data_IF_555002107779
#
_entry.id   IF_555002107779
#
_cell.length_a   1.000
_cell.length_b   1.000
_cell.length_c   1.000
_cell.angle_alpha   90.00
_cell.angle_beta   90.00
_cell.angle_gamma   90.00
#
_symmetry.space_group_name_H-M   'P 1'
#
loop_
_entity.id
_entity.type
_entity.pdbx_description
1 polymer ?
#
# COMPACT_ATOMS: atom_id res chain seq x y z
N UNK A 1 -18.83 4.01 2.48
CA UNK A 1 -18.26 4.39 3.37
C UNK A 1 -18.36 2.83 4.67
N UNK A 2 -17.14 2.34 5.20
CA UNK A 2 -17.19 0.99 6.05
C UNK A 2 -16.98 1.86 7.59
N UNK A 3 -18.15 1.61 7.89
CA UNK A 3 -18.17 2.17 9.52
C UNK A 3 -16.97 1.39 10.44
N UNK A 4 -16.04 2.00 11.11
CA UNK A 4 -15.03 0.97 11.49
C UNK A 4 -14.65 1.67 13.05
N UNK A 5 -14.38 0.94 13.80
CA UNK A 5 -13.97 1.09 15.41
C UNK A 5 -12.77 1.54 15.04
N UNK A 6 -11.66 2.47 15.61
CA UNK A 6 -10.38 2.86 15.56
C UNK A 6 -9.22 1.45 15.82
N UNK A 7 -10.09 0.46 16.93
CA UNK A 7 -8.90 -0.98 17.36
C UNK A 7 -9.62 -2.22 15.77
N UNK A 8 -10.03 -1.65 14.76
CA UNK A 8 -10.59 -2.37 13.90
C UNK A 8 -9.56 -2.33 12.63
N UNK A 9 -9.20 -0.53 12.53
CA UNK A 9 -8.92 -0.47 11.36
C UNK A 9 -7.64 -1.18 11.07
N UNK A 10 -6.50 -1.28 11.93
CA UNK A 10 -5.62 -2.66 11.35
C UNK A 10 -5.76 -3.35 11.26
N UNK A 11 -6.62 -4.22 10.79
CA UNK A 11 -7.99 -5.42 10.61
C UNK A 11 -7.98 -4.79 8.74
N UNK A 12 -8.94 -4.05 9.06
CA UNK A 12 -9.25 -3.52 7.44
C UNK A 12 -7.89 -3.31 7.11
N UNK A 13 -6.85 -2.56 7.28
CA UNK A 13 -5.78 -2.23 6.38
C UNK A 13 -5.09 -3.24 5.91
N UNK A 14 -4.92 -4.50 6.59
CA UNK A 14 -4.25 -5.54 6.46
C UNK A 14 -5.25 -6.45 5.35
N UNK A 15 -6.75 -6.66 5.42
CA UNK A 15 -6.96 -7.14 4.69
C UNK A 15 -7.09 -6.35 3.05
N UNK A 16 -6.85 -4.84 3.04
CA UNK A 16 -7.11 -3.97 1.75
C UNK A 16 -5.34 -4.27 1.35
N UNK A 17 -4.17 -4.75 2.01
CA UNK A 17 -3.01 -4.90 1.15
C UNK A 17 -2.97 -6.52 1.08
N UNK A 18 -3.72 -7.24 1.81
CA UNK A 18 -3.85 -8.68 0.61
C UNK A 18 -4.30 -8.48 -0.21
N UNK A 19 -5.75 -7.75 -0.32
CA UNK A 19 -6.48 -7.62 -1.68
C UNK A 19 -5.68 -7.26 -2.75
N UNK A 20 -4.39 -5.84 -2.45
CA UNK A 20 -3.84 -5.19 -3.11
C UNK A 20 -2.76 -6.59 -3.67
N UNK A 21 -2.11 -7.07 -3.20
CA UNK A 21 -1.05 -8.50 -3.36
C UNK A 21 -1.81 -9.04 -4.48
N UNK A 22 -3.19 -9.74 -4.08
CA UNK A 22 -3.60 -10.24 -5.09
C UNK A 22 -4.13 -9.94 -6.44
N UNK A 23 -4.45 -8.37 -6.47
CA UNK A 23 -4.66 -7.74 -7.64
C UNK A 23 -3.11 -7.63 -8.42
N UNK A 24 -2.52 -7.37 -7.61
CA UNK A 24 -0.80 -7.10 -8.13
C UNK A 24 -0.67 -9.10 -8.75
N UNK A 25 -0.34 -10.02 -8.39
CA UNK A 25 -0.62 -11.10 -9.16
C UNK A 25 -1.41 -11.62 -10.53
N UNK A 26 -2.14 -10.67 -9.91
CA UNK A 26 -3.59 -10.68 -11.31
C UNK A 26 -3.50 -10.43 -12.69
N UNK A 27 -2.99 -9.17 -12.28
CA UNK A 27 -2.40 -7.51 -13.10
C UNK A 27 -1.11 -8.72 -14.08
N UNK A 28 -0.30 -9.03 -13.06
CA UNK A 28 0.59 -9.48 -13.85
C UNK A 28 0.57 -10.82 -14.71
N UNK A 29 -0.11 -11.48 -14.33
CA UNK A 29 -0.48 -12.83 -15.17
C UNK A 29 -1.22 -12.33 -15.94
N UNK A 30 -2.44 -11.41 -15.89
CA UNK A 30 -3.09 -11.39 -17.51
C UNK A 30 -2.56 -10.67 -17.80
N UNK A 31 -1.84 -9.44 -18.19
CA UNK A 31 -0.95 -8.89 -19.02
C UNK A 31 0.26 -9.53 -19.73
N UNK A 32 0.90 -10.77 -18.71
CA UNK A 32 2.06 -11.73 -19.47
C UNK A 32 1.26 -12.75 -20.51
N UNK A 33 -0.25 -13.06 -20.42
CA UNK A 33 -0.97 -13.63 -21.70
C UNK A 33 -1.16 -12.61 -22.60
N UNK A 34 -1.23 -11.72 -21.99
CA UNK A 34 -1.92 -10.90 -23.14
C UNK A 34 -1.01 -10.79 -24.13
N UNK A 35 0.84 -10.49 -23.70
CA UNK A 35 1.61 -10.45 -23.80
C UNK A 35 2.28 -11.69 -24.79
N UNK A 36 1.95 -12.79 -24.44
CA UNK A 36 2.09 -14.28 -24.97
C UNK A 36 1.25 -14.48 -25.91
N UNK A 37 -0.01 -13.29 -26.64
CA UNK A 37 -0.67 -13.61 -27.92
C UNK A 37 -2.65 -14.18 -27.44
N UNK A 38 -2.50 -14.20 -26.00
CA UNK A 38 -3.97 -14.86 -25.83
C UNK A 38 -4.72 -13.02 -26.11
N UNK A 39 -6.55 -13.34 -26.07
CA UNK A 39 -7.47 -12.59 -26.07
C UNK A 39 -7.66 -12.13 -24.63
N UNK A 40 -8.56 -10.91 -24.84
CA UNK A 40 -8.58 -10.82 -23.36
C UNK A 40 -9.73 -11.39 -22.30
N UNK A 41 -10.19 -12.50 -23.55
CA UNK A 41 -11.06 -13.37 -22.76
C UNK A 41 -10.64 -14.64 -22.20
N UNK A 42 -9.96 -14.95 -23.58
CA UNK A 42 -8.87 -16.09 -22.63
C UNK A 42 -8.01 -16.18 -21.68
N UNK A 43 -7.06 -14.93 -21.83
CA UNK A 43 -6.54 -14.61 -20.30
C UNK A 43 -7.66 -14.42 -19.12
N UNK A 44 -9.01 -14.15 -18.85
CA UNK A 44 -9.84 -13.83 -18.07
C UNK A 44 -10.32 -15.58 -17.63
N UNK A 45 -10.62 -16.05 -18.83
CA UNK A 45 -10.73 -17.66 -18.10
C UNK A 45 -9.43 -18.10 -17.67
N UNK A 46 -8.46 -18.16 -18.36
CA UNK A 46 -7.81 -18.75 -17.81
C UNK A 46 -7.04 -18.88 -16.31
N UNK A 47 -7.26 -17.17 -15.98
CA UNK A 47 -6.89 -17.18 -14.47
C UNK A 47 -8.01 -17.34 -13.62
N UNK A 48 -9.21 -17.96 -14.35
CA UNK A 48 -10.38 -18.02 -13.26
C UNK A 48 -9.72 -18.95 -11.83
N UNK A 49 -10.20 -18.85 -10.52
CA UNK A 49 -9.79 -19.46 -9.70
C UNK A 49 -8.56 -20.23 -9.29
N UNK A 50 -7.49 -19.47 -9.94
CA UNK A 50 -5.86 -19.42 -10.04
C UNK A 50 -5.56 -18.87 -8.12
N UNK A 51 -5.25 -19.58 -7.48
CA UNK A 51 -4.65 -19.35 -6.68
C UNK A 51 -3.45 -18.10 -6.56
N UNK A 52 -2.86 -17.57 -5.81
CA UNK A 52 -1.28 -16.52 -5.87
C UNK A 52 -0.29 -17.65 -6.46
N UNK A 53 0.16 -18.65 -5.93
CA UNK A 53 1.47 -19.66 -6.54
C UNK A 53 0.94 -20.17 -8.32
N UNK A 54 -0.18 -19.90 -8.15
CA UNK A 54 -0.07 -20.25 -9.62
C UNK A 54 0.29 -18.98 -10.65
N UNK A 55 -0.59 -18.11 -9.95
CA UNK A 55 -0.18 -16.84 -10.77
C UNK A 55 0.82 -16.73 -11.06
N UNK A 56 1.99 -16.64 -9.92
CA UNK A 56 2.80 -16.18 -9.79
C UNK A 56 3.74 -17.24 -10.86
N UNK A 57 3.28 -18.31 -10.75
CA UNK A 57 3.84 -19.61 -11.63
C UNK A 57 3.79 -18.73 -13.27
N UNK A 58 2.80 -18.30 -13.60
CA UNK A 58 2.52 -17.70 -14.82
C UNK A 58 3.48 -16.80 -15.22
N UNK A 59 3.97 -15.59 -14.35
CA UNK A 59 4.30 -14.81 -14.92
C UNK A 59 5.40 -15.29 -14.44
N UNK A 60 6.47 -16.13 -13.66
CA UNK A 60 7.68 -16.55 -13.88
C UNK A 60 7.87 -17.10 -15.62
N UNK A 61 6.94 -18.33 -15.94
CA UNK A 61 6.86 -18.55 -17.51
C UNK A 61 6.96 -17.76 -18.38
N UNK A 62 6.07 -16.48 -18.18
CA UNK A 62 5.52 -15.78 -19.51
C UNK A 62 6.74 -14.30 -19.43
N UNK A 63 6.32 -14.61 -18.06
CA UNK A 63 7.46 -12.36 -18.23
C UNK A 63 9.06 -12.65 -17.45
N UNK A 64 9.72 -14.14 -17.10
CA UNK A 64 10.68 -14.41 -16.71
C UNK A 64 10.88 -13.38 -15.41
N UNK A 65 9.85 -13.33 -14.39
CA UNK A 65 9.88 -12.41 -13.17
C UNK A 65 9.48 -12.65 -11.78
N UNK A 66 10.53 -12.62 -10.94
CA UNK A 66 10.10 -13.67 -9.41
C UNK A 66 9.12 -12.31 -8.54
N UNK A 67 9.05 -12.67 -7.51
CA UNK A 67 8.19 -11.90 -6.95
C UNK A 67 9.20 -10.96 -6.32
N UNK A 68 10.20 -10.80 -6.03
CA UNK A 68 11.01 -9.96 -5.47
C UNK A 68 11.35 -8.87 -6.75
N UNK A 69 11.60 -9.41 -7.59
CA UNK A 69 11.47 -8.00 -8.97
C UNK A 69 10.46 -7.11 -9.26
N UNK A 70 9.14 -7.63 -8.55
CA UNK A 70 7.92 -6.84 -8.65
C UNK A 70 8.29 -5.84 -7.69
N UNK A 71 7.99 -4.19 -7.40
CA UNK A 71 8.66 -3.18 -6.79
C UNK A 71 7.08 -3.34 -5.76
N UNK A 72 8.02 -3.00 -4.68
CA UNK A 72 7.34 -2.83 -3.05
C UNK A 72 5.62 -2.32 -3.32
N UNK A 73 5.79 -1.11 -3.88
CA UNK A 73 4.34 -0.60 -3.83
C UNK A 73 3.04 -1.03 -4.32
N UNK A 74 4.15 -2.22 -5.78
CA UNK A 74 2.65 -2.71 -6.32
C UNK A 74 2.15 -4.01 -5.94
N UNK A 75 3.28 -4.70 -4.80
CA UNK A 75 2.66 -5.63 -4.20
C UNK A 75 1.69 -5.57 -2.91
N UNK A 76 2.35 -4.05 -2.23
CA UNK A 76 2.16 -3.81 -0.76
C UNK A 76 1.02 -2.31 -0.38
N UNK A 77 1.24 -1.90 -1.78
CA UNK A 77 0.38 -0.31 -2.34
C UNK A 77 0.91 0.95 -1.16
N UNK A 78 0.40 2.01 -1.23
CA UNK A 78 1.28 3.16 -0.47
C UNK A 78 0.12 3.59 0.47
N UNK A 79 1.01 4.20 1.63
CA UNK A 79 0.04 4.52 2.94
C UNK A 79 0.10 6.05 2.64
N UNK A 80 -0.90 7.11 2.64
CA UNK A 80 -0.42 8.37 2.77
C UNK A 80 -1.15 8.66 4.41
N UNK A 81 -0.52 9.71 5.10
CA UNK A 81 -1.01 10.21 6.73
C UNK A 81 -0.26 11.45 6.93
N UNK A 82 -0.92 12.11 7.58
CA UNK A 82 -0.89 13.35 7.88
C UNK A 82 -0.01 13.20 9.24
N UNK A 83 1.17 13.99 8.90
CA UNK A 83 2.40 14.16 10.01
C UNK A 83 2.57 15.51 10.86
N UNK A 84 2.66 15.76 11.94
CA UNK A 84 3.30 17.46 12.25
C UNK A 84 4.86 17.34 12.20
N UNK A 85 5.02 18.84 11.13
CA UNK A 85 6.18 19.12 10.95
C UNK A 85 6.11 20.86 11.70
N UNK A 86 7.53 20.50 12.79
CA UNK A 86 7.87 22.06 13.08
C UNK A 86 8.92 22.88 12.18
N UNK A 87 8.37 23.68 11.69
CA UNK A 87 9.09 24.58 11.08
C UNK A 87 9.57 26.06 11.97
N UNK A 88 10.19 26.46 11.45
CA UNK A 88 10.93 27.96 11.80
C UNK A 88 10.00 28.74 10.37
N UNK A 89 9.29 30.05 11.53
CA UNK A 89 8.41 30.76 10.65
C UNK A 89 8.98 32.23 11.47
N UNK A 90 8.77 33.08 10.70
CA UNK A 90 8.51 34.74 11.20
C UNK A 90 6.79 34.95 11.66
N UNK A 91 7.15 35.39 12.90
CA UNK A 91 5.67 35.96 13.32
C UNK A 91 5.23 37.24 12.77
N UNK A 92 3.70 36.91 11.46
CA UNK A 92 3.54 38.26 10.55
C UNK A 92 3.60 39.63 11.56
N UNK A 93 2.87 39.43 12.46
CA UNK A 93 2.97 40.79 13.12
C UNK A 93 4.41 41.19 13.85
N UNK A 94 5.07 40.78 14.52
CA UNK A 94 6.28 41.31 15.25
C UNK A 94 7.75 40.67 14.54
N UNK A 95 7.39 40.19 13.72
CA UNK A 95 8.76 39.81 13.07
C UNK A 95 9.57 38.54 13.50
N UNK A 96 9.56 38.22 14.56
CA UNK A 96 10.31 37.50 15.38
C UNK A 96 10.15 36.11 15.04
N UNK A 97 11.57 35.18 15.36
CA UNK A 97 11.75 33.91 14.78
C UNK A 97 10.42 33.20 15.65
N UNK A 98 9.49 32.38 15.21
CA UNK A 98 8.86 31.56 15.59
C UNK A 98 8.55 29.85 15.77
N UNK A 99 8.45 28.70 16.26
CA UNK A 99 8.03 27.40 15.99
C UNK A 99 6.94 27.40 15.53
N UNK A 100 6.24 26.91 14.26
CA UNK A 100 5.08 26.58 13.76
C UNK A 100 4.74 25.32 13.32
N UNK A 101 3.87 24.91 14.14
CA UNK A 101 3.94 23.43 13.60
C UNK A 101 2.73 23.26 12.47
N UNK A 102 2.76 22.46 11.29
CA UNK A 102 2.68 21.96 9.76
C UNK A 102 2.14 20.85 10.11
N UNK A 103 0.86 20.93 9.10
CA UNK A 103 0.79 19.59 9.19
C UNK A 103 0.64 18.94 7.41
N UNK A 104 1.83 18.57 7.43
CA UNK A 104 2.08 17.56 6.03
C UNK A 104 1.73 16.18 5.43
N UNK A 105 1.48 16.26 4.23
CA UNK A 105 1.06 14.48 3.81
C UNK A 105 2.38 13.89 3.60
N UNK A 106 2.35 12.62 3.89
CA UNK A 106 3.87 11.91 4.14
C UNK A 106 3.15 10.70 3.31
N UNK A 107 4.07 10.33 2.23
CA UNK A 107 3.73 9.17 1.50
C UNK A 107 4.79 8.17 1.54
N UNK A 108 4.04 7.12 2.44
CA UNK A 108 5.33 5.45 2.34
C UNK A 108 4.58 4.34 1.62
N UNK A 109 5.97 4.57 0.80
CA UNK A 109 5.98 3.69 -0.67
C UNK A 109 7.04 2.32 0.00
N UNK A 110 7.47 1.94 0.83
CA UNK A 110 8.38 1.07 1.26
C UNK A 110 7.28 0.35 2.70
N UNK A 111 6.11 0.00 2.78
CA UNK A 111 5.10 -0.92 3.81
C UNK A 111 5.50 -1.94 4.10
N UNK A 112 5.57 -2.39 5.09
CA UNK A 112 6.04 -3.60 5.71
C UNK A 112 4.84 -4.35 5.65
N UNK A 113 5.08 -5.81 5.73
CA UNK A 113 3.44 -6.50 5.79
C UNK A 113 2.82 -6.39 7.28
N UNK A 114 1.43 -5.49 6.51
CA UNK A 114 0.41 -4.83 8.03
C UNK A 114 -0.28 -6.34 8.83
N UNK A 115 0.04 -7.72 8.13
CA UNK A 115 -0.48 -8.59 9.42
C UNK A 115 0.21 -9.61 10.24
N UNK A 116 1.58 -8.62 10.26
CA UNK A 116 2.98 -8.93 10.42
C UNK A 116 2.80 -8.43 11.47
N UNK A 117 3.76 -9.20 12.58
CA UNK A 117 4.05 -7.94 13.96
C UNK A 117 4.46 -6.89 13.55
N UNK A 118 5.79 -6.77 12.55
CA UNK A 118 6.46 -5.32 12.47
C UNK A 118 5.43 -4.36 11.71
N UNK A 119 4.22 -5.08 10.93
CA UNK A 119 3.48 -4.14 10.07
C UNK A 119 2.30 -3.88 11.24
N UNK A 120 1.77 -4.59 12.08
CA UNK A 120 1.12 -3.81 13.30
C UNK A 120 1.68 -2.98 14.18
N UNK A 121 3.24 -3.07 14.90
CA UNK A 121 3.63 -1.89 15.46
C UNK A 121 3.35 -0.59 14.71
N UNK A 122 3.71 -1.03 13.01
CA UNK A 122 4.01 0.53 12.12
C UNK A 122 2.52 0.93 12.34
N UNK A 123 1.57 0.18 12.49
CA UNK A 123 0.03 0.65 11.56
C UNK A 123 -0.33 1.25 13.00
N UNK A 124 -0.01 0.97 14.60
CA UNK A 124 -0.09 1.68 15.74
C UNK A 124 0.42 2.72 15.55
N UNK A 125 1.51 2.91 15.13
CA UNK A 125 2.53 4.30 15.46
C UNK A 125 2.08 5.44 14.17
N UNK A 126 0.92 4.71 13.26
CA UNK A 126 0.23 5.53 12.46
C UNK A 126 -0.70 6.00 12.89
N UNK A 127 -1.60 5.10 13.46
CA UNK A 127 -2.82 5.79 14.41
C UNK A 127 -2.55 6.68 15.57
N UNK A 128 -1.88 6.27 16.61
CA UNK A 128 -1.26 6.65 17.65
C UNK A 128 -0.92 8.46 17.17
N UNK A 129 -0.33 8.99 16.12
CA UNK A 129 0.19 10.11 15.01
C UNK A 129 -1.23 10.64 14.93
N UNK A 130 -2.45 9.84 14.58
CA UNK A 130 -3.58 10.33 14.46
C UNK A 130 -4.18 10.99 15.18
N UNK A 131 -4.30 10.00 16.47
CA UNK A 131 -5.23 10.44 17.78
C UNK A 131 -4.59 11.75 18.70
N UNK A 132 -3.46 11.99 18.02
CA UNK A 132 -2.20 13.21 18.47
C UNK A 132 -2.69 14.65 17.92
N UNK A 133 -3.36 14.34 16.83
CA UNK A 133 -3.93 15.45 15.76
C UNK A 133 -5.75 15.81 15.99
N UNK A 134 -6.29 15.39 16.78
CA UNK A 134 -7.30 15.61 17.35
C UNK A 134 -7.85 16.14 18.25
#
# INVERSE_FOLDING_TARGET
MVPLGLEEVPGYLAWRQLDCFRNCLNSYAYYSLLRAGLSPSEASERLRGLKSGDLLAIVRELAGLELDDIPLWQRRGVLLRWKEVRRESLNPLTGARAEAVRRRLEEDWELPVFSSTEGRRYLEEVLASFRANR
#
